data_IF_666181881305
#
_entry.id   IF_666181881305
#
_cell.length_a   1.000
_cell.length_b   1.000
_cell.length_c   1.000
_cell.angle_alpha   90.00
_cell.angle_beta   90.00
_cell.angle_gamma   90.00
#
_symmetry.space_group_name_H-M   'P 1'
#
loop_
_entity.id
_entity.type
_entity.pdbx_description
1 polymer ?
#
# COMPACT_ATOMS: atom_id res chain seq x y z
N UNK A 1 34.47 19.34 13.36
CA UNK A 1 33.50 19.78 12.02
C UNK A 1 32.40 19.18 11.69
N UNK A 2 31.24 19.79 13.50
CA UNK A 2 29.87 19.79 13.21
C UNK A 2 29.04 21.10 13.01
N UNK A 3 30.02 21.99 12.83
CA UNK A 3 29.06 23.11 13.06
C UNK A 3 28.65 23.80 11.61
N UNK A 4 29.17 23.44 10.74
CA UNK A 4 28.90 24.15 9.39
C UNK A 4 27.81 23.86 8.86
N UNK A 5 27.16 22.43 8.62
CA UNK A 5 26.43 22.37 8.53
C UNK A 5 24.77 22.35 8.94
N UNK A 6 24.48 22.79 10.32
CA UNK A 6 23.55 23.53 11.01
C UNK A 6 23.32 25.01 10.65
N UNK A 7 24.97 25.83 10.12
CA UNK A 7 24.47 26.92 10.22
C UNK A 7 24.18 27.23 8.45
N UNK A 8 24.63 26.53 7.32
CA UNK A 8 23.96 26.15 6.47
C UNK A 8 22.47 26.15 5.96
N UNK A 9 21.77 25.81 6.88
CA UNK A 9 20.24 24.67 7.23
C UNK A 9 20.02 25.68 7.37
N UNK A 10 19.84 26.98 8.48
CA UNK A 10 19.13 27.97 9.19
C UNK A 10 19.24 29.35 8.39
N UNK A 11 20.57 29.11 7.69
CA UNK A 11 20.49 30.09 6.27
C UNK A 11 19.35 30.37 4.94
N UNK A 12 19.20 28.69 5.07
CA UNK A 12 18.29 28.36 4.14
C UNK A 12 17.11 28.75 4.08
N UNK A 13 16.86 28.69 5.70
CA UNK A 13 15.49 28.40 6.59
C UNK A 13 15.19 30.40 6.55
N UNK A 14 16.37 31.00 6.73
CA UNK A 14 15.97 31.88 6.58
C UNK A 14 15.89 32.95 5.82
N UNK A 15 16.35 32.57 4.33
CA UNK A 15 16.01 32.61 2.87
C UNK A 15 15.08 32.45 2.64
N UNK A 16 14.14 31.33 2.86
CA UNK A 16 12.89 30.93 2.53
C UNK A 16 12.22 31.74 3.09
N UNK A 17 12.29 31.87 4.77
CA UNK A 17 11.52 32.93 5.34
C UNK A 17 11.49 34.21 4.82
N UNK A 18 12.11 34.96 4.38
CA UNK A 18 12.26 35.93 3.61
C UNK A 18 11.80 36.09 2.60
N UNK A 19 11.67 35.40 1.35
CA UNK A 19 10.55 35.26 0.59
C UNK A 19 9.41 35.18 0.78
N UNK A 20 8.79 34.72 1.68
CA UNK A 20 7.65 34.27 2.40
C UNK A 20 6.94 36.19 2.68
N UNK A 21 7.98 37.14 3.13
CA UNK A 21 6.95 38.53 3.64
C UNK A 21 6.27 39.19 2.75
N UNK A 22 6.23 39.10 1.21
CA UNK A 22 5.45 39.16 0.25
C UNK A 22 4.63 38.79 -0.14
N UNK A 23 4.72 37.54 -0.21
CA UNK A 23 3.92 36.24 -0.78
C UNK A 23 2.54 36.10 -0.02
N UNK A 24 1.37 36.43 -0.11
CA UNK A 24 0.33 36.16 0.23
C UNK A 24 0.36 34.85 0.54
N UNK A 25 0.86 33.88 1.60
CA UNK A 25 0.45 32.63 1.86
C UNK A 25 -1.08 31.87 1.30
N UNK A 26 -1.06 30.85 1.23
CA UNK A 26 -2.98 30.21 1.13
C UNK A 26 -2.89 28.80 1.81
N UNK A 27 -3.90 29.08 3.05
CA UNK A 27 -4.13 28.01 3.47
C UNK A 27 -5.21 27.30 3.26
N UNK A 28 -4.90 26.17 3.24
CA UNK A 28 -6.50 25.14 2.23
C UNK A 28 -6.60 23.82 2.98
N UNK A 29 -7.48 22.91 2.74
CA UNK A 29 -7.70 21.60 2.99
C UNK A 29 -8.39 21.26 1.31
N UNK A 30 -8.68 19.48 1.38
CA UNK A 30 -8.74 19.27 0.50
C UNK A 30 -9.16 17.49 0.69
N UNK A 31 -10.29 17.18 0.30
CA UNK A 31 -10.94 15.62 0.05
C UNK A 31 -10.87 15.28 -0.92
N UNK A 32 -10.50 13.91 -1.14
CA UNK A 32 -10.27 13.27 -2.46
C UNK A 32 -11.13 11.70 -2.04
N UNK A 33 -10.60 10.83 -3.29
CA UNK A 33 -11.36 9.68 -4.16
C UNK A 33 -9.83 9.34 -4.39
N UNK A 34 -9.34 8.44 -3.99
CA UNK A 34 -7.98 7.32 -4.08
C UNK A 34 -8.46 5.97 -4.58
N UNK A 35 -7.40 5.85 -5.88
CA UNK A 35 -7.70 4.43 -6.65
C UNK A 35 -6.06 4.22 -6.36
N UNK A 36 -6.36 3.25 -4.75
CA UNK A 36 -4.83 2.61 -4.99
C UNK A 36 -3.84 1.15 -5.92
N UNK A 37 -3.26 1.73 -5.96
CA UNK A 37 -2.64 0.26 -6.74
C UNK A 37 -0.58 -0.47 -5.85
N UNK A 38 -0.91 -1.45 -5.78
CA UNK A 38 0.42 -2.51 -5.61
C UNK A 38 1.08 -2.62 -6.72
N UNK A 39 2.39 -2.59 -7.06
CA UNK A 39 2.82 -3.17 -8.29
C UNK A 39 3.93 -3.87 -7.98
N UNK A 40 4.38 -4.98 -8.25
CA UNK A 40 5.37 -6.06 -7.85
C UNK A 40 6.31 -5.29 -9.35
N UNK A 41 7.59 -6.06 -9.84
CA UNK A 41 8.51 -5.75 -10.69
C UNK A 41 9.16 -7.00 -10.20
N UNK A 42 9.33 -8.10 -9.88
CA UNK A 42 9.88 -8.80 -9.13
C UNK A 42 9.60 -10.47 -9.48
N UNK A 43 8.23 -10.71 -10.44
CA UNK A 43 7.57 -11.86 -10.57
C UNK A 43 7.81 -12.65 -9.60
N UNK A 44 7.08 -11.99 -8.08
CA UNK A 44 7.08 -12.82 -6.87
C UNK A 44 5.27 -13.53 -7.04
N UNK A 45 5.76 -15.14 -6.37
CA UNK A 45 4.19 -15.39 -6.35
C UNK A 45 3.11 -15.09 -4.98
N UNK A 46 3.77 -14.01 -4.19
CA UNK A 46 3.39 -13.42 -2.68
C UNK A 46 2.81 -12.00 -3.06
N UNK A 47 3.63 -11.67 -4.14
CA UNK A 47 2.95 -10.18 -4.74
C UNK A 47 2.18 -10.18 -5.59
N UNK A 48 2.27 -10.86 -7.09
CA UNK A 48 1.52 -10.97 -8.64
C UNK A 48 -0.21 -10.35 -8.38
N UNK A 49 -0.61 -9.87 -9.11
CA UNK A 49 -1.60 -10.07 -9.22
C UNK A 49 -2.75 -9.45 -8.59
N UNK A 50 -1.99 -8.06 -7.93
CA UNK A 50 -2.69 -7.17 -7.28
C UNK A 50 -3.76 -6.36 -7.83
N UNK A 51 -5.17 -6.12 -7.40
CA UNK A 51 -5.91 -5.13 -8.54
C UNK A 51 -6.11 -4.20 -7.76
N UNK A 52 -6.48 -2.78 -8.36
CA UNK A 52 -6.49 -1.49 -7.28
C UNK A 52 -7.99 -1.66 -6.65
N UNK A 53 -7.38 -1.49 -5.29
CA UNK A 53 -8.53 -0.58 -4.31
C UNK A 53 -8.59 0.76 -4.46
N UNK A 54 -10.01 0.89 -4.10
CA UNK A 54 -9.97 2.37 -3.72
C UNK A 54 -10.21 2.99 -2.20
N UNK A 55 -9.89 3.90 -2.00
CA UNK A 55 -9.66 4.84 -1.00
C UNK A 55 -10.05 6.50 -0.45
N UNK A 56 -9.41 6.90 0.56
CA UNK A 56 -9.81 8.24 0.97
C UNK A 56 -8.36 8.99 0.82
N UNK A 57 -8.09 10.68 0.64
CA UNK A 57 -7.24 11.02 0.77
C UNK A 57 -7.81 12.87 1.26
N UNK A 58 -7.32 13.10 2.28
CA UNK A 58 -7.69 14.11 2.68
C UNK A 58 -6.70 14.86 3.51
N UNK A 59 -6.57 16.01 3.88
CA UNK A 59 -5.67 16.76 4.17
C UNK A 59 -5.69 18.44 4.38
N UNK A 60 -4.40 18.59 4.65
CA UNK A 60 -4.50 20.29 4.81
C UNK A 60 -3.39 20.76 3.74
N UNK A 61 -3.42 21.70 3.23
CA UNK A 61 -1.95 22.45 2.43
C UNK A 61 -1.75 23.98 2.56
N UNK A 62 -0.12 24.13 2.46
CA UNK A 62 0.43 25.42 2.30
C UNK A 62 0.54 26.21 1.20
N UNK A 63 0.23 26.66 -0.16
CA UNK A 63 1.05 26.92 -1.08
C UNK A 63 1.46 28.67 -0.60
N UNK A 64 2.83 28.57 -1.15
CA UNK A 64 3.57 30.06 -1.34
C UNK A 64 3.62 30.41 -2.52
N UNK A 65 2.93 31.44 -3.48
CA UNK A 65 3.39 32.49 -4.12
C UNK A 65 4.92 32.52 -4.66
N UNK A 66 5.53 32.20 -5.36
CA UNK A 66 6.50 32.86 -5.86
C UNK A 66 7.10 34.03 -6.81
N UNK A 67 5.82 33.83 -7.77
CA UNK A 67 5.21 34.40 -8.87
C UNK A 67 3.75 34.45 -9.31
N UNK A 68 3.75 35.22 -10.27
CA UNK A 68 2.08 35.34 -10.85
C UNK A 68 1.69 33.52 -11.73
N UNK A 69 3.10 33.09 -11.92
CA UNK A 69 2.73 31.52 -12.35
C UNK A 69 3.27 29.95 -11.84
N UNK A 70 3.99 30.82 -10.64
CA UNK A 70 4.85 29.90 -9.74
C UNK A 70 4.37 29.66 -8.26
N UNK A 71 4.10 28.32 -7.37
CA UNK A 71 4.00 28.22 -6.16
C UNK A 71 4.97 27.03 -5.74
N UNK A 72 4.99 27.63 -4.79
CA UNK A 72 5.16 25.71 -3.68
C UNK A 72 4.61 25.64 -2.54
N UNK A 73 3.99 24.09 -2.71
CA UNK A 73 2.75 23.76 -2.15
C UNK A 73 3.56 22.79 -1.24
N UNK A 74 3.40 22.90 0.21
CA UNK A 74 3.66 21.95 0.85
C UNK A 74 2.07 20.95 1.44
N UNK A 75 2.11 19.67 1.76
CA UNK A 75 0.79 19.42 2.50
C UNK A 75 0.88 18.32 3.56
N UNK A 76 0.16 17.78 4.41
CA UNK A 76 0.24 16.93 5.24
C UNK A 76 -1.27 16.58 5.08
N UNK A 77 -0.85 15.00 4.44
CA UNK A 77 -2.59 14.15 4.32
C UNK A 77 -2.38 13.25 4.81
N UNK A 78 -3.49 12.64 4.99
CA UNK A 78 -4.04 10.78 5.29
C UNK A 78 -4.40 10.58 4.01
N UNK A 79 -3.83 9.32 3.48
CA UNK A 79 -3.78 8.98 2.66
C UNK A 79 -4.36 6.99 2.68
N UNK A 80 -4.74 6.44 1.76
CA UNK A 80 -5.39 5.00 1.66
C UNK A 80 -5.01 4.55 0.88
N UNK A 81 -4.22 3.76 1.02
CA UNK A 81 -3.53 3.21 -0.26
C UNK A 81 -3.79 1.54 -0.38
N UNK A 82 -3.67 0.54 -1.37
CA UNK A 82 -4.06 -0.72 -1.01
C UNK A 82 -4.40 -1.80 -2.05
N UNK A 83 -4.57 -2.93 -2.16
CA UNK A 83 -4.65 -3.66 -3.69
C UNK A 83 -5.26 -5.03 -2.56
N UNK A 84 -6.44 -5.81 -3.58
CA UNK A 84 -7.14 -7.04 -3.65
C UNK A 84 -6.38 -8.00 -4.52
N UNK A 85 -6.37 -8.87 -4.18
CA UNK A 85 -6.13 -10.35 -5.09
C UNK A 85 -6.85 -11.31 -4.49
N UNK A 86 -7.53 -12.02 -5.92
CA UNK A 86 -8.46 -12.82 -5.23
C UNK A 86 -8.26 -14.33 -6.35
N UNK A 87 -8.75 -15.80 -5.76
CA UNK A 87 -8.13 -16.77 -6.42
C UNK A 87 -7.18 -17.35 -5.72
N UNK A 88 -6.31 -18.32 -6.52
CA UNK A 88 -5.35 -19.17 -5.80
C UNK A 88 -4.36 -18.27 -5.21
N UNK A 89 -3.77 -18.77 -4.36
CA UNK A 89 -2.64 -17.96 -3.73
C UNK A 89 -1.40 -19.01 -2.99
N UNK A 90 -0.63 -18.58 -2.77
CA UNK A 90 0.26 -19.19 -2.00
C UNK A 90 0.01 -18.82 -0.61
N UNK A 91 0.04 -19.74 0.61
CA UNK A 91 -0.25 -19.19 2.18
C UNK A 91 1.80 -19.39 2.51
N UNK A 92 2.17 -17.96 3.00
CA UNK A 92 2.88 -18.11 3.91
C UNK A 92 3.46 -19.01 4.82
N UNK A 93 4.63 -19.60 5.40
CA UNK A 93 5.05 -20.52 6.16
C UNK A 93 4.03 -19.87 7.85
N UNK A 94 4.89 -18.40 7.58
CA UNK A 94 4.22 -17.64 8.62
C UNK A 94 2.91 -17.74 9.11
N UNK A 95 1.82 -17.50 8.21
CA UNK A 95 0.35 -17.69 8.77
C UNK A 95 -0.01 -19.31 8.65
N UNK A 96 0.91 -20.44 8.68
CA UNK A 96 0.60 -21.89 9.05
C UNK A 96 0.70 -21.64 10.76
N UNK A 97 1.66 -20.98 10.82
CA UNK A 97 1.81 -21.37 12.51
C UNK A 97 0.55 -21.34 13.69
N UNK A 98 -0.78 -20.51 13.14
CA UNK A 98 -1.85 -20.49 13.37
C UNK A 98 -2.33 -21.80 13.04
N UNK A 99 -2.25 -22.79 12.17
CA UNK A 99 -2.92 -24.24 12.09
C UNK A 99 -2.18 -25.44 12.93
N UNK A 100 -0.58 -25.08 13.23
CA UNK A 100 0.50 -26.08 13.91
C UNK A 100 1.40 -25.66 13.94
N UNK A 101 2.59 -26.60 14.19
CA UNK A 101 3.95 -26.85 13.85
C UNK A 101 4.49 -27.38 12.66
N UNK A 102 4.91 -25.93 12.07
CA UNK A 102 5.20 -26.62 10.18
C UNK A 102 6.53 -27.88 10.36
N UNK A 103 6.85 -28.07 11.35
CA UNK A 103 7.69 -29.60 11.76
C UNK A 103 6.77 -30.59 11.59
N UNK A 104 5.96 -30.39 11.90
CA UNK A 104 4.62 -32.01 12.10
C UNK A 104 3.82 -32.35 11.30
N UNK A 105 3.84 -30.11 10.34
CA UNK A 105 3.29 -30.89 8.66
C UNK A 105 4.33 -31.41 7.98
N UNK A 106 5.66 -30.82 7.71
CA UNK A 106 6.40 -30.99 7.58
C UNK A 106 6.90 -33.12 7.20
N UNK A 107 6.89 -33.09 8.87
CA UNK A 107 6.81 -35.06 9.40
C UNK A 107 6.27 -35.62 8.27
N UNK A 108 4.35 -35.32 8.35
CA UNK A 108 3.33 -35.72 8.08
C UNK A 108 3.75 -35.90 6.49
N UNK A 109 3.80 -34.98 5.93
CA UNK A 109 4.18 -34.96 4.40
C UNK A 109 5.25 -36.10 4.15
N UNK A 110 5.97 -35.86 5.06
CA UNK A 110 7.61 -37.09 4.26
C UNK A 110 6.93 -38.51 4.63
N UNK A 111 5.76 -38.59 5.70
CA UNK A 111 5.46 -39.94 5.13
C UNK A 111 4.80 -40.44 4.45
N UNK A 112 4.49 -39.16 3.67
CA UNK A 112 3.59 -39.91 2.53
C UNK A 112 4.42 -39.75 1.37
N UNK A 113 5.77 -39.53 1.25
CA UNK A 113 6.62 -39.17 0.84
C UNK A 113 6.71 -37.91 -0.63
N UNK A 114 6.52 -37.02 0.37
CA UNK A 114 5.94 -35.47 -0.57
C UNK A 114 6.87 -34.80 0.07
N UNK A 115 7.39 -33.43 -0.72
CA UNK A 115 8.56 -32.00 -0.49
C UNK A 115 7.96 -31.95 0.82
N UNK A 116 8.64 -31.09 1.53
CA UNK A 116 8.61 -29.89 2.87
C UNK A 116 8.35 -28.76 2.07
N UNK A 117 6.94 -28.25 3.15
CA UNK A 117 6.50 -26.87 2.84
C UNK A 117 7.33 -25.70 3.27
N UNK A 118 7.73 -25.12 2.59
CA UNK A 118 8.38 -23.66 2.94
C UNK A 118 8.32 -22.38 1.87
N UNK A 119 8.49 -21.51 2.09
CA UNK A 119 8.16 -20.27 1.49
C UNK A 119 8.64 -20.34 -0.15
N UNK A 120 9.86 -20.83 -0.55
CA UNK A 120 10.24 -21.45 -1.38
C UNK A 120 9.45 -22.55 -2.33
N UNK A 121 8.60 -23.00 -1.37
CA UNK A 121 7.48 -24.14 -2.00
C UNK A 121 6.12 -24.25 -0.74
N UNK A 122 5.50 -22.91 -1.79
CA UNK A 122 4.17 -22.94 -0.38
C UNK A 122 3.18 -24.01 -0.17
N UNK A 123 2.05 -24.23 0.25
CA UNK A 123 0.75 -24.14 -0.16
C UNK A 123 -0.06 -23.20 -0.42
N UNK A 124 -1.33 -23.89 -1.30
CA UNK A 124 -2.30 -22.75 -1.57
C UNK A 124 -3.23 -22.99 -1.73
N UNK A 125 -4.22 -21.43 -1.43
CA UNK A 125 -5.40 -22.21 -1.72
C UNK A 125 -6.13 -20.74 -2.36
N UNK A 126 -7.49 -20.87 -2.77
CA UNK A 126 -8.28 -20.15 -3.06
C UNK A 126 -8.84 -19.41 -2.16
N UNK A 127 -8.59 -18.06 -2.16
CA UNK A 127 -9.61 -16.62 -1.63
C UNK A 127 -9.13 -15.27 -1.86
N UNK A 128 -9.94 -14.59 -0.80
CA UNK A 128 -9.32 -13.04 -1.03
C UNK A 128 -8.80 -12.31 -0.14
N UNK A 129 -8.09 -11.48 -0.66
CA UNK A 129 -6.92 -11.12 0.23
C UNK A 129 -7.04 -9.48 -0.23
N UNK A 130 -7.10 -8.85 0.24
CA UNK A 130 -7.21 -7.45 0.93
C UNK A 130 -6.27 -6.43 1.68
N UNK A 131 -5.36 -5.91 1.17
CA UNK A 131 -4.54 -5.35 1.56
C UNK A 131 -5.03 -3.64 1.78
N UNK A 132 -4.75 -3.33 3.13
CA UNK A 132 -5.23 -1.79 3.15
C UNK A 132 -3.82 -1.00 4.06
N UNK A 133 -3.52 -0.01 3.35
CA UNK A 133 -2.10 1.08 3.93
C UNK A 133 -2.68 2.43 3.79
N UNK A 134 -2.59 2.60 5.38
CA UNK A 134 -3.02 4.24 5.35
C UNK A 134 -1.57 4.73 6.03
N UNK A 135 -1.39 6.01 5.25
CA UNK A 135 -0.12 7.07 5.33
C UNK A 135 -0.37 8.14 5.55
N UNK A 136 0.44 9.13 6.14
CA UNK A 136 0.41 10.30 6.50
C UNK A 136 1.68 10.75 5.79
N UNK A 137 1.25 11.83 4.41
CA UNK A 137 2.22 11.82 3.25
C UNK A 137 2.65 13.07 3.88
N UNK A 138 3.55 13.58 3.30
CA UNK A 138 4.25 15.07 3.38
C UNK A 138 4.78 15.43 2.15
N UNK A 139 4.16 15.67 0.56
CA UNK A 139 4.76 16.21 -0.12
C UNK A 139 5.25 17.29 -0.19
N UNK A 140 6.33 18.07 -1.48
CA UNK A 140 6.77 19.31 -1.63
C UNK A 140 6.40 19.67 -3.38
N UNK A 141 5.78 20.25 -3.59
CA UNK A 141 5.25 20.63 -5.32
C UNK A 141 5.50 21.83 -5.54
N UNK A 142 6.12 21.88 -6.42
CA UNK A 142 6.29 23.13 -7.61
C UNK A 142 4.94 22.99 -8.27
N UNK A 143 4.17 23.82 -8.21
CA UNK A 143 3.04 24.29 -8.89
C UNK A 143 3.03 25.43 -10.22
N UNK A 144 2.67 24.82 -11.24
CA UNK A 144 2.58 26.25 -12.34
C UNK A 144 0.94 26.36 -12.43
N UNK A 145 0.73 27.54 -12.27
CA UNK A 145 -0.91 27.96 -12.57
C UNK A 145 -0.85 29.34 -14.01
N UNK A 146 -1.57 29.21 -14.52
CA UNK A 146 -1.99 29.60 -15.79
C UNK A 146 -3.82 30.45 -15.93
N UNK A 147 -4.18 31.15 -15.60
CA UNK A 147 -5.40 31.74 -16.22
C UNK A 147 -6.03 32.88 -15.29
N UNK A 148 -7.06 33.64 -15.62
CA UNK A 148 -7.49 34.51 -14.82
C UNK A 148 -8.67 34.04 -13.69
N UNK A 149 -10.04 33.69 -13.93
CA UNK A 149 -11.29 33.80 -13.43
C UNK A 149 -11.07 32.20 -12.90
N UNK A 150 -11.08 31.08 -13.77
CA UNK A 150 -10.25 29.81 -14.23
C UNK A 150 -9.17 29.65 -14.45
N UNK A 151 -7.86 29.16 -13.81
CA UNK A 151 -7.06 28.81 -13.85
C UNK A 151 -6.44 27.50 -13.32
N UNK A 152 -5.97 26.96 -14.74
CA UNK A 152 -4.96 25.72 -15.07
C UNK A 152 -4.06 25.57 -14.07
N UNK A 153 -3.76 24.65 -13.34
CA UNK A 153 -2.63 24.41 -13.06
C UNK A 153 -2.12 22.71 -13.06
N UNK A 154 -0.60 22.71 -13.21
CA UNK A 154 0.22 21.73 -12.97
C UNK A 154 1.54 21.34 -11.98
N UNK A 155 1.33 20.04 -11.33
CA UNK A 155 2.14 20.57 -9.97
C UNK A 155 3.32 19.31 -9.98
N UNK A 156 4.06 19.18 -9.41
CA UNK A 156 5.34 17.94 -9.40
C UNK A 156 5.84 17.83 -8.17
N UNK A 157 6.62 17.06 -7.45
CA UNK A 157 7.81 16.82 -6.67
C UNK A 157 7.70 15.79 -6.03
N UNK A 158 8.48 15.42 -4.67
CA UNK A 158 8.66 14.34 -4.35
C UNK A 158 7.43 14.32 -3.22
N UNK A 159 7.53 13.36 -2.50
CA UNK A 159 6.79 12.79 -1.41
C UNK A 159 7.38 12.24 -0.29
N UNK A 160 7.64 12.53 1.25
CA UNK A 160 7.74 11.29 2.29
C UNK A 160 6.79 11.02 2.81
N UNK A 161 5.79 9.63 3.00
CA UNK A 161 5.12 9.23 3.48
C UNK A 161 5.16 8.29 4.70
N UNK A 162 4.66 7.82 6.21
CA UNK A 162 4.54 7.16 7.00
C UNK A 162 3.66 6.15 7.39
N UNK A 163 4.12 4.70 7.15
CA UNK A 163 2.96 4.06 7.48
C UNK A 163 2.43 4.04 8.73
N UNK A 164 0.72 4.76 8.70
CA UNK A 164 0.27 4.57 10.57
C UNK A 164 -0.25 3.21 10.87
N UNK A 165 -0.88 2.69 9.91
CA UNK A 165 -1.67 0.97 9.78
C UNK A 165 -1.71 0.06 8.38
N UNK A 166 -1.63 -0.81 8.52
CA UNK A 166 -1.81 -1.82 7.62
C UNK A 166 -2.40 -2.90 8.12
N UNK A 167 -4.03 -3.17 7.16
CA UNK A 167 -4.76 -4.18 7.86
C UNK A 167 -4.93 -4.87 6.63
N UNK A 168 -4.68 -6.62 6.74
CA UNK A 168 -4.67 -7.16 5.80
C UNK A 168 -6.04 -8.14 5.96
N UNK A 169 -7.41 -7.87 4.92
CA UNK A 169 -8.44 -8.90 5.15
C UNK A 169 -8.41 -10.04 4.51
N UNK A 170 -8.34 -11.31 4.39
CA UNK A 170 -8.59 -12.64 4.10
C UNK A 170 -10.01 -13.46 4.24
N UNK A 171 -10.44 -13.78 3.35
CA UNK A 171 -11.80 -14.11 2.88
C UNK A 171 -12.24 -15.13 2.36
N UNK A 172 -12.45 -16.25 2.41
CA UNK A 172 -12.83 -17.57 1.58
C UNK A 172 -13.38 -18.49 2.30
N UNK A 173 -13.40 -19.71 1.88
CA UNK A 173 -13.71 -20.98 1.61
C UNK A 173 -13.14 -21.98 0.57
N UNK A 174 -11.96 -22.83 1.15
CA UNK A 174 -10.94 -23.29 0.21
C UNK A 174 -10.03 -24.76 0.56
N UNK A 175 -10.16 -25.90 -0.37
CA UNK A 175 -9.12 -26.78 -0.05
C UNK A 175 -7.84 -26.31 0.16
N UNK A 176 -6.86 -26.55 0.80
CA UNK A 176 -5.49 -26.15 0.82
C UNK A 176 -4.77 -27.42 -0.04
N UNK A 177 -3.72 -27.11 -0.80
CA UNK A 177 -3.36 -27.68 -1.75
C UNK A 177 -1.70 -27.67 -1.86
N UNK A 178 -0.97 -28.65 -2.28
CA UNK A 178 0.77 -28.89 -2.75
C UNK A 178 0.93 -27.87 -3.73
N UNK A 179 0.06 -27.57 -4.57
CA UNK A 179 0.29 -27.11 -6.10
C UNK A 179 -0.79 -25.71 -6.54
N UNK A 180 -0.19 -25.22 -7.14
CA UNK A 180 -1.22 -24.33 -7.72
C UNK A 180 -2.50 -24.64 -8.69
N UNK A 181 -1.94 -25.32 -9.50
CA UNK A 181 -3.33 -26.37 -10.06
C UNK A 181 -3.96 -26.62 -9.33
N UNK A 182 -4.24 -26.92 -8.40
CA UNK A 182 -5.17 -27.43 -7.09
C UNK A 182 -4.95 -29.04 -7.64
N UNK A 183 -4.21 -29.62 -7.83
CA UNK A 183 -4.00 -31.28 -8.09
C UNK A 183 -4.01 -32.05 -7.09
N UNK A 184 -3.48 -31.56 -6.12
CA UNK A 184 -2.61 -32.65 -5.04
C UNK A 184 -3.08 -31.44 -3.46
N UNK A 185 -4.47 -32.08 -3.43
CA UNK A 185 -4.99 -31.68 -2.12
C UNK A 185 -4.25 -32.10 -0.87
N UNK A 186 -4.17 -31.42 0.08
CA UNK A 186 -3.61 -31.55 1.57
C UNK A 186 -4.41 -32.41 2.32
N UNK A 187 -2.99 -33.75 2.27
CA UNK A 187 -4.30 -34.67 3.41
C UNK A 187 -3.53 -35.04 4.77
N UNK A 188 -4.57 -35.64 5.37
CA UNK A 188 -4.42 -35.86 7.14
C UNK A 188 -4.63 -37.33 6.88
N UNK A 189 -4.01 -37.62 7.98
CA UNK A 189 -4.49 -38.95 8.76
C UNK A 189 -5.68 -39.16 8.97
N UNK A 190 -6.79 -40.17 8.24
CA UNK A 190 -7.91 -40.71 8.91
C UNK A 190 -8.16 -41.18 9.99
N UNK A 191 -9.17 -40.58 10.72
CA UNK A 191 -9.28 -40.96 11.80
C UNK A 191 -9.64 -42.56 11.98
N UNK A 192 -10.43 -42.84 11.13
CA UNK A 192 -11.60 -44.39 10.85
C UNK A 192 -10.35 -44.85 10.01
N UNK A 193 -9.32 -44.74 9.95
CA UNK A 193 -7.57 -45.73 9.37
C UNK A 193 -8.20 -46.91 10.48
N UNK A 194 -8.23 -48.13 9.91
CA UNK A 194 -7.33 -49.26 10.47
C UNK A 194 -6.73 -49.98 9.93
N UNK A 195 -5.48 -50.17 10.23
CA UNK A 195 -4.64 -51.54 9.31
C UNK A 195 -4.71 -52.96 9.22
N UNK A 196 -5.00 -52.99 8.03
CA UNK A 196 -6.04 -54.42 7.55
C UNK A 196 -6.99 -54.55 7.58
N UNK A 197 -7.83 -53.84 7.78
CA UNK A 197 -9.42 -53.48 7.18
C UNK A 197 -9.77 -52.78 6.14
N UNK A 198 -9.86 -53.43 4.89
CA UNK A 198 -10.38 -52.90 4.02
C UNK A 198 -11.46 -51.80 3.72
N UNK A 199 -12.41 -51.95 5.00
CA UNK A 199 -13.32 -51.31 4.94
C UNK A 199 -13.34 -49.55 5.66
N UNK A 200 -12.27 -49.68 6.30
CA UNK A 200 -11.61 -48.45 7.47
C UNK A 200 -11.28 -47.35 6.33
N UNK A 201 -11.44 -47.53 4.70
CA UNK A 201 -10.96 -46.41 3.97
C UNK A 201 -8.86 -46.50 4.02
N UNK A 202 -8.91 -45.53 3.03
CA UNK A 202 -7.61 -45.00 3.06
C UNK A 202 -6.58 -44.30 4.25
N UNK A 203 -5.51 -44.62 4.66
CA UNK A 203 -4.51 -44.07 5.81
C UNK A 203 -4.78 -42.18 5.93
N UNK A 204 -4.98 -42.04 4.23
CA UNK A 204 -4.98 -40.49 4.06
C UNK A 204 -5.72 -40.10 3.30
N UNK A 205 -6.50 -38.99 4.02
CA UNK A 205 -7.79 -38.10 3.22
C UNK A 205 -7.21 -36.78 2.99
N UNK A 206 -8.28 -36.10 2.11
CA UNK A 206 -8.03 -35.07 1.41
C UNK A 206 -8.65 -34.07 3.22
N UNK A 207 -7.76 -32.74 3.47
CA UNK A 207 -8.12 -31.98 4.68
C UNK A 207 -9.68 -31.49 4.08
N UNK A 208 -10.61 -31.39 4.68
CA UNK A 208 -11.57 -30.59 4.51
C UNK A 208 -11.43 -29.29 4.44
N UNK A 209 -12.22 -28.63 3.43
CA UNK A 209 -12.47 -27.18 3.08
C UNK A 209 -11.98 -26.43 4.44
N UNK A 210 -11.31 -25.53 4.41
CA UNK A 210 -10.70 -24.78 5.46
C UNK A 210 -11.43 -23.36 4.79
N UNK A 211 -11.96 -22.56 6.03
CA UNK A 211 -12.15 -20.73 5.98
C UNK A 211 -11.51 -20.15 6.28
N UNK A 212 -10.70 -19.31 4.99
CA UNK A 212 -10.08 -17.70 5.86
C UNK A 212 -11.32 -16.68 6.04
N UNK A 213 -11.24 -16.70 7.24
CA UNK A 213 -11.57 -15.27 7.79
C UNK A 213 -10.96 -14.57 9.13
N UNK A 214 -9.99 -13.56 8.45
CA UNK A 214 -9.24 -12.97 9.61
C UNK A 214 -8.56 -11.87 9.07
N UNK A 215 -8.73 -11.18 10.00
CA UNK A 215 -7.97 -9.69 10.02
C UNK A 215 -7.01 -9.10 10.35
N UNK A 216 -5.54 -9.32 9.82
CA UNK A 216 -4.22 -9.14 10.19
C UNK A 216 -3.94 -8.11 10.34
N UNK A 217 -2.97 -6.92 11.68
CA UNK A 217 -2.28 -6.00 11.25
C UNK A 217 -0.50 -6.42 10.56
N UNK A 218 -0.91 -5.99 9.81
CA UNK A 218 0.76 -6.76 8.74
C UNK A 218 1.68 -5.55 9.13
N UNK A 219 1.55 -4.30 9.63
CA UNK A 219 2.54 -3.24 9.48
C UNK A 219 3.67 -3.39 10.54
N UNK A 220 4.12 -4.39 11.33
CA UNK A 220 5.46 -4.84 11.50
C UNK A 220 6.01 -5.79 10.64
N UNK A 221 5.50 -6.04 9.32
CA UNK A 221 6.07 -6.56 8.23
C UNK A 221 6.66 -5.63 7.25
N UNK A 222 6.62 -4.33 7.28
CA UNK A 222 6.32 -3.75 6.17
C UNK A 222 6.94 -2.27 6.52
N UNK A 223 7.83 -1.43 5.59
CA UNK A 223 8.23 -0.53 5.91
C UNK A 223 7.71 0.63 6.36
N UNK A 224 8.18 0.94 7.24
CA UNK A 224 7.17 2.36 8.42
C UNK A 224 7.37 3.58 7.07
N UNK A 225 8.16 4.03 6.52
CA UNK A 225 9.17 4.63 5.83
C UNK A 225 8.59 4.95 4.16
N UNK A 226 7.94 5.38 3.32
CA UNK A 226 8.00 5.54 2.02
C UNK A 226 8.55 6.84 1.43
N UNK A 227 9.00 6.70 0.37
CA UNK A 227 9.12 7.95 -0.46
C UNK A 227 8.99 7.67 -2.06
N UNK A 228 8.08 8.63 -2.65
CA UNK A 228 8.30 8.71 -4.21
C UNK A 228 8.19 10.04 -4.51
N UNK A 229 7.20 10.33 -4.86
CA UNK A 229 7.21 11.64 -6.21
C UNK A 229 5.45 11.51 -6.91
N UNK A 230 4.81 12.90 -7.00
CA UNK A 230 3.61 13.00 -7.02
C UNK A 230 3.90 14.20 -8.30
N UNK A 231 3.26 13.54 -9.30
CA UNK A 231 2.74 14.88 -10.47
C UNK A 231 1.03 14.89 -10.85
N UNK A 232 0.40 15.59 -10.92
CA UNK A 232 -0.75 16.24 -11.18
C UNK A 232 -1.26 17.68 -12.11
N UNK A 233 -2.62 17.76 -12.26
CA UNK A 233 -2.68 18.61 -13.14
C UNK A 233 -4.34 19.25 -11.89
N UNK A 234 -4.87 20.26 -12.43
CA UNK A 234 -6.15 20.77 -11.99
C UNK A 234 -6.74 22.23 -12.66
N UNK A 235 -7.89 22.03 -12.05
CA UNK A 235 -8.28 23.36 -12.24
C UNK A 235 -8.87 24.09 -10.95
N UNK A 236 -8.23 25.66 -11.12
CA UNK A 236 -8.64 26.65 -9.72
C UNK A 236 -9.78 27.49 -10.21
N UNK A 237 -10.70 28.03 -9.15
CA UNK A 237 -11.71 28.70 -9.66
C UNK A 237 -11.65 30.12 -8.27
N UNK A 238 -11.40 30.68 -8.56
CA UNK A 238 -11.52 31.89 -7.39
C UNK A 238 -13.02 32.08 -7.45
N UNK A 239 -13.22 32.37 -5.74
CA UNK A 239 -14.48 33.60 -5.90
C UNK A 239 -14.55 34.36 -5.33
N UNK A 240 -13.51 34.73 -4.75
CA UNK A 240 -13.17 36.14 -4.17
C UNK A 240 -11.75 36.15 -4.17
N UNK A 241 -10.79 37.90 -4.01
CA UNK A 241 -10.07 37.59 -3.65
C UNK A 241 -9.19 36.97 -3.14
N UNK A 242 -9.54 36.12 -1.56
CA UNK A 242 -9.13 35.42 -0.58
C UNK A 242 -9.67 34.15 -0.79
N UNK A 243 -10.82 33.56 -1.40
CA UNK A 243 -11.36 32.23 -1.76
C UNK A 243 -11.20 31.34 -3.28
N UNK A 244 -10.62 30.67 -2.77
CA UNK A 244 -10.53 29.75 -3.80
C UNK A 244 -11.10 28.25 -3.68
N UNK A 245 -11.85 27.55 -4.57
CA UNK A 245 -12.00 25.94 -4.68
C UNK A 245 -11.01 25.43 -5.96
N UNK A 246 -10.82 24.20 -5.98
CA UNK A 246 -10.07 23.60 -6.78
C UNK A 246 -10.63 22.08 -7.00
N UNK A 247 -10.68 21.53 -8.02
CA UNK A 247 -9.86 20.27 -8.30
C UNK A 247 -8.63 19.76 -8.91
N UNK A 248 -8.37 18.76 -8.68
CA UNK A 248 -6.99 17.95 -8.54
C UNK A 248 -7.14 16.62 -8.97
N UNK A 249 -6.70 16.33 -9.81
CA UNK A 249 -6.47 15.18 -10.53
C UNK A 249 -4.63 14.84 -10.48
N UNK A 250 -4.51 13.95 -9.28
CA UNK A 250 -2.95 13.42 -8.72
C UNK A 250 -2.37 12.10 -9.17
N UNK A 251 -1.45 11.40 -9.82
CA UNK A 251 -0.82 10.68 -9.84
C UNK A 251 0.13 10.61 -8.78
N UNK A 252 0.44 9.24 -8.29
CA UNK A 252 1.77 9.19 -7.34
C UNK A 252 2.63 7.92 -7.54
N UNK A 253 3.51 7.89 -7.62
CA UNK A 253 4.55 6.55 -7.72
C UNK A 253 5.63 6.47 -6.57
N UNK A 254 5.36 5.23 -5.38
CA UNK A 254 6.62 5.16 -4.35
C UNK A 254 7.97 4.33 -5.29
N UNK A 255 9.02 5.17 -4.58
CA UNK A 255 10.39 4.85 -4.96
C UNK A 255 11.04 3.57 -4.61
N UNK A 256 10.36 3.12 -3.08
CA UNK A 256 10.90 2.74 -1.71
C UNK A 256 9.55 1.41 -2.00
N UNK A 257 10.06 -0.26 -1.35
CA UNK A 257 9.69 -1.16 -1.68
C UNK A 257 8.65 -1.10 -0.12
N UNK A 258 7.18 -1.88 -0.48
CA UNK A 258 6.62 -1.68 1.34
C UNK A 258 7.21 -2.65 1.94
N UNK A 259 7.82 -4.25 1.68
CA UNK A 259 7.64 -5.03 2.42
C UNK A 259 9.35 -4.72 2.93
N UNK A 260 9.54 -5.10 3.94
CA UNK A 260 10.57 -5.60 4.83
C UNK A 260 11.80 -6.39 4.06
N UNK A 261 11.20 -7.16 4.28
CA UNK A 261 11.39 -8.60 3.82
C UNK A 261 11.48 -9.23 2.34
N UNK A 262 12.53 -9.55 1.42
CA UNK A 262 12.40 -9.68 0.04
C UNK A 262 11.89 -10.86 -0.27
N UNK A 263 12.05 -12.28 0.76
CA UNK A 263 10.85 -13.24 0.09
C UNK A 263 9.59 -13.14 -0.31
N UNK A 264 9.25 -12.17 0.52
CA UNK A 264 7.71 -11.35 0.17
C UNK A 264 7.60 -10.76 -0.98
N UNK A 265 8.90 -10.43 -1.70
CA UNK A 265 8.43 -9.61 -3.07
C UNK A 265 9.03 -7.92 -2.67
N UNK A 266 9.34 -7.24 -3.79
CA UNK A 266 9.97 -6.41 -4.21
C UNK A 266 8.70 -5.11 -4.37
N UNK A 267 7.32 -4.84 -3.86
CA UNK A 267 6.45 -4.29 -4.34
C UNK A 267 6.45 -2.63 -3.95
N UNK A 268 5.53 -1.90 -5.03
CA UNK A 268 6.24 -0.25 -4.41
C UNK A 268 3.89 -0.11 -4.19
N UNK A 269 3.53 0.76 -3.34
CA UNK A 269 2.73 1.62 -3.71
C UNK A 269 2.42 2.64 -4.25
N UNK A 270 1.72 2.29 -5.36
CA UNK A 270 1.37 3.96 -5.70
C UNK A 270 -0.48 4.60 -6.00
N UNK A 271 -0.73 5.00 -7.04
CA UNK A 271 -2.06 5.35 -7.62
C UNK A 271 -2.59 6.88 -7.81
N UNK A 272 -3.63 7.06 -8.44
CA UNK A 272 -4.49 7.95 -8.77
C UNK A 272 -5.56 8.73 -7.67
N UNK A 273 -5.51 10.17 -7.28
CA UNK A 273 -6.60 11.10 -6.27
C UNK A 273 -7.21 11.99 -7.21
N UNK A 274 -8.40 11.56 -7.17
CA UNK A 274 -9.40 13.01 -7.48
C UNK A 274 -9.84 13.67 -6.45
N UNK A 275 -9.37 15.81 -6.32
CA UNK A 275 -9.40 15.87 -5.14
C UNK A 275 -10.43 16.95 -5.22
N UNK A 276 -11.11 17.38 -4.20
CA UNK A 276 -11.95 18.45 -4.37
C UNK A 276 -11.11 19.78 -3.24
N UNK A 277 -10.96 20.32 -3.15
CA UNK A 277 -10.11 21.44 -2.19
C UNK A 277 -10.47 22.97 -2.38
N UNK A 278 -10.34 23.33 -1.02
CA UNK A 278 -10.48 25.24 -0.74
C UNK A 278 -9.31 25.61 -0.44
N UNK A 279 -9.16 26.87 -0.44
CA UNK A 279 -8.02 27.46 0.14
C UNK A 279 -8.02 28.42 0.46
N UNK A 280 -8.10 29.44 1.04
CA UNK A 280 -8.07 30.90 1.83
C UNK A 280 -6.53 31.22 1.98
N UNK A 281 -6.52 32.95 1.04
CA UNK A 281 -5.14 34.06 1.04
C UNK A 281 -5.05 34.50 2.55
N UNK A 282 -3.84 34.46 3.50
CA UNK A 282 -3.84 35.32 4.09
C UNK A 282 -3.78 36.70 3.73
#
# INVERSE_FOLDING_TARGET
>A
MKSTTSFKFIVLVCFLLSIAIEAQVKIGAKVGYSVGRITDNSDNIYTEDYESTSGIDFGLTLEFPASELFSIQTEILYTQRGGTREGVQPIPVSALESFGSIEQLNFMLALQGKDPVSDDNPMYADFTNESDLNYIEVPILGKLGWGETWRFYVEAGPYVGFLVSSTQITSGTSLITLDEQRTDPLTVLNPNYVPGDPTSGPPWVPLPPQTFDAETDTKSELNTLNFGFHAGAGLIREISDKHEVYLGFRGSWGAKTIQKEKVYGESHIGGLVFSLGYAYTL
#
